data_IF_482205649818
#
_entry.id   IF_482205649818
#
_cell.length_a   1.000
_cell.length_b   1.000
_cell.length_c   1.000
_cell.angle_alpha   90.00
_cell.angle_beta   90.00
_cell.angle_gamma   90.00
#
_symmetry.space_group_name_H-M   'P 1'
#
loop_
_entity.id
_entity.type
_entity.pdbx_description
1 polymer ?
#
# COMPACT_ATOMS: atom_id res chain seq x y z
N UNK A 1 4.75 31.69 25.60
CA UNK A 1 5.55 32.18 24.35
C UNK A 1 6.75 32.53 24.78
N UNK A 2 7.44 31.41 24.94
CA UNK A 2 9.11 32.14 25.24
C UNK A 2 9.72 31.68 24.07
N UNK A 3 10.38 32.44 23.04
CA UNK A 3 11.71 31.69 21.54
C UNK A 3 11.86 30.86 22.07
N UNK A 4 11.85 29.35 21.45
CA UNK A 4 12.05 28.63 20.95
C UNK A 4 13.60 29.22 19.99
N UNK A 5 14.72 29.02 20.98
CA UNK A 5 15.98 29.61 20.61
C UNK A 5 16.81 28.40 19.94
N UNK A 6 16.48 28.34 18.75
CA UNK A 6 17.47 27.39 18.45
C UNK A 6 19.12 27.78 18.04
N UNK A 7 19.85 27.38 18.83
CA UNK A 7 21.15 27.64 18.65
C UNK A 7 21.33 26.04 18.65
N UNK A 8 22.21 26.07 17.43
CA UNK A 8 22.45 24.90 16.55
C UNK A 8 24.27 25.11 17.07
N UNK A 9 24.61 23.65 17.56
CA UNK A 9 26.29 23.30 17.73
C UNK A 9 27.37 23.58 16.89
N UNK A 10 28.29 23.18 17.06
CA UNK A 10 29.46 23.32 15.70
C UNK A 10 29.56 22.62 14.34
N UNK A 11 28.26 21.65 15.05
CA UNK A 11 27.95 20.74 13.27
C UNK A 11 26.43 20.93 12.99
N UNK A 12 25.87 22.22 13.33
CA UNK A 12 25.02 22.56 13.17
C UNK A 12 23.54 22.16 13.52
N UNK A 13 23.61 21.22 14.38
CA UNK A 13 22.83 20.32 15.14
C UNK A 13 21.96 21.29 16.41
N UNK A 14 20.58 21.11 16.25
CA UNK A 14 19.63 21.70 17.74
C UNK A 14 20.30 20.52 19.16
N UNK A 15 21.28 21.44 20.02
CA UNK A 15 21.80 20.72 20.94
C UNK A 15 20.60 19.99 21.54
N UNK A 16 19.57 20.26 21.97
CA UNK A 16 18.19 19.56 22.46
C UNK A 16 17.71 18.64 21.86
N UNK A 17 17.71 18.24 20.25
CA UNK A 17 17.43 17.52 19.45
C UNK A 17 17.46 16.00 18.82
N UNK A 18 16.80 15.09 19.51
CA UNK A 18 16.77 13.71 19.81
C UNK A 18 17.83 12.98 18.21
N UNK A 19 16.85 13.31 17.43
CA UNK A 19 16.47 13.06 15.69
C UNK A 19 18.36 13.53 15.18
N UNK A 20 18.49 14.74 15.57
CA UNK A 20 19.63 15.40 15.14
C UNK A 20 21.00 14.38 15.34
N UNK A 21 20.72 14.11 16.86
CA UNK A 21 21.65 13.50 17.58
C UNK A 21 22.16 11.78 16.77
N UNK A 22 20.95 11.47 17.21
CA UNK A 22 20.54 10.17 16.43
C UNK A 22 21.34 10.16 15.08
N UNK A 23 20.69 11.09 14.27
CA UNK A 23 20.95 11.14 12.42
C UNK A 23 22.65 11.02 12.24
N UNK A 24 23.27 12.08 13.13
CA UNK A 24 24.67 12.19 13.14
C UNK A 24 25.28 10.84 13.20
N UNK A 25 24.98 10.29 14.58
CA UNK A 25 25.43 8.83 14.93
C UNK A 25 25.25 8.01 13.71
N UNK A 26 24.37 7.85 13.17
CA UNK A 26 23.78 7.14 11.92
C UNK A 26 24.95 6.99 10.71
N UNK A 27 24.96 8.69 10.84
CA UNK A 27 25.53 9.00 9.17
C UNK A 27 27.49 9.03 9.98
N UNK A 28 27.73 8.95 10.96
CA UNK A 28 29.19 8.47 11.45
C UNK A 28 29.71 7.20 11.33
N UNK A 29 28.44 5.97 11.79
CA UNK A 29 28.53 4.76 11.67
C UNK A 29 28.44 3.88 10.41
N UNK A 30 27.94 4.56 9.18
CA UNK A 30 28.03 4.28 8.13
C UNK A 30 28.72 4.42 7.38
N UNK A 31 29.75 6.15 7.34
CA UNK A 31 30.75 6.46 6.85
C UNK A 31 32.26 5.67 7.22
N UNK A 32 32.06 5.35 8.53
CA UNK A 32 33.29 4.59 9.55
C UNK A 32 33.06 2.69 9.17
N UNK A 33 31.94 2.44 8.49
CA UNK A 33 31.52 1.29 8.42
C UNK A 33 31.28 0.36 10.03
N UNK A 34 30.98 0.60 10.76
CA UNK A 34 31.00 0.30 11.84
C UNK A 34 29.44 -0.13 12.29
N UNK A 35 29.36 -1.38 11.75
CA UNK A 35 27.95 -1.76 12.25
C UNK A 35 27.33 -2.29 13.52
N UNK A 36 28.12 -2.18 14.53
CA UNK A 36 27.49 -2.48 15.53
C UNK A 36 26.90 -1.41 16.40
N UNK A 37 27.73 -0.09 16.03
CA UNK A 37 27.13 1.07 16.53
C UNK A 37 25.83 1.83 16.05
N UNK A 38 26.19 1.36 14.38
CA UNK A 38 24.63 1.71 13.63
C UNK A 38 23.73 0.76 14.02
N UNK A 39 23.55 -0.54 14.65
CA UNK A 39 22.45 -1.27 15.33
C UNK A 39 22.17 -0.73 16.40
N UNK A 40 23.34 -0.67 17.42
CA UNK A 40 22.56 0.31 18.89
C UNK A 40 21.94 1.42 18.47
N UNK A 41 22.49 1.77 18.04
CA UNK A 41 21.79 3.54 16.97
C UNK A 41 20.44 3.54 16.58
N UNK A 42 20.04 2.15 15.68
CA UNK A 42 18.78 2.01 15.43
C UNK A 42 17.95 1.58 16.39
N UNK A 43 18.44 0.74 17.99
CA UNK A 43 17.50 0.27 18.39
C UNK A 43 17.17 1.86 19.11
N UNK A 44 17.73 3.20 19.53
CA UNK A 44 17.22 4.01 19.87
C UNK A 44 16.62 4.96 19.20
N UNK A 45 16.60 4.74 17.67
CA UNK A 45 15.96 5.22 16.53
C UNK A 45 14.53 4.73 16.51
N UNK A 46 14.37 3.45 16.39
CA UNK A 46 13.06 2.90 17.19
C UNK A 46 11.99 3.08 18.03
N UNK A 47 12.91 3.36 19.72
CA UNK A 47 12.47 4.04 20.58
C UNK A 47 11.97 5.40 20.27
N UNK A 48 12.50 6.03 19.35
CA UNK A 48 12.19 7.47 19.35
C UNK A 48 10.94 7.55 18.36
N UNK A 49 10.56 7.03 17.27
CA UNK A 49 9.51 6.65 16.61
C UNK A 49 8.62 5.79 17.53
N UNK A 50 8.64 5.23 18.50
CA UNK A 50 7.21 4.49 18.98
C UNK A 50 6.73 5.34 19.71
N UNK A 51 7.81 6.62 20.43
CA UNK A 51 7.27 7.48 21.40
C UNK A 51 6.38 8.34 20.54
N UNK A 52 6.90 9.08 18.95
CA UNK A 52 6.14 9.97 18.39
C UNK A 52 5.19 9.76 18.14
N UNK A 53 4.96 8.03 17.45
CA UNK A 53 4.16 7.62 16.86
C UNK A 53 2.82 7.28 17.89
N UNK A 54 3.13 6.84 19.05
CA UNK A 54 1.99 6.06 20.23
C UNK A 54 1.76 8.15 20.87
N UNK A 55 2.45 9.07 20.77
CA UNK A 55 1.83 10.54 21.57
C UNK A 55 0.59 10.39 21.37
N UNK A 56 -0.31 10.86 22.92
CA UNK A 56 -1.63 10.95 23.04
C UNK A 56 -1.37 12.17 23.89
N UNK A 57 -2.15 13.00 23.14
CA UNK A 57 -2.06 14.50 24.17
C UNK A 57 -3.36 14.03 25.49
N UNK A 58 -3.21 15.27 26.30
CA UNK A 58 -4.15 15.00 27.47
C UNK A 58 -5.26 16.19 27.10
N UNK A 59 -5.52 17.08 26.31
CA UNK A 59 -6.44 17.71 25.69
C UNK A 59 -7.28 17.20 24.15
N UNK A 60 -8.51 17.49 24.58
CA UNK A 60 -9.38 17.43 23.31
C UNK A 60 -8.96 18.00 21.86
N UNK A 61 -8.27 18.69 22.03
CA UNK A 61 -7.99 19.47 20.39
C UNK A 61 -6.56 19.56 19.91
N UNK A 62 -5.35 18.44 20.21
CA UNK A 62 -4.39 18.51 20.38
C UNK A 62 -3.91 18.29 18.74
N UNK A 63 -4.89 17.69 18.12
CA UNK A 63 -4.87 16.83 17.23
C UNK A 63 -3.59 17.12 15.88
N UNK A 64 -4.12 18.37 15.32
CA UNK A 64 -2.73 19.12 14.77
C UNK A 64 -1.33 18.96 15.19
N UNK A 65 -1.03 19.64 16.50
CA UNK A 65 0.49 19.09 17.15
C UNK A 65 0.66 17.54 16.98
N UNK A 66 -0.47 16.42 17.75
CA UNK A 66 0.08 15.36 17.68
C UNK A 66 0.32 15.24 16.18
N UNK A 67 -0.64 15.38 15.09
CA UNK A 67 -0.45 14.92 13.89
C UNK A 67 1.18 15.92 12.77
N UNK A 68 1.53 16.51 13.56
CA UNK A 68 2.57 17.29 13.18
C UNK A 68 3.91 16.89 13.44
N UNK A 69 3.63 16.13 15.05
CA UNK A 69 4.67 15.45 15.74
C UNK A 69 5.46 14.28 14.64
N UNK A 70 4.13 13.60 14.20
CA UNK A 70 4.46 12.42 13.33
C UNK A 70 4.84 12.91 11.90
N UNK A 71 4.43 13.35 11.63
CA UNK A 71 4.72 13.89 10.02
C UNK A 71 5.71 14.12 10.21
N UNK A 72 6.36 15.00 11.21
CA UNK A 72 8.01 15.54 11.31
C UNK A 72 8.77 14.30 11.58
N UNK A 73 8.55 13.29 12.31
CA UNK A 73 9.03 12.18 12.54
C UNK A 73 9.36 10.95 11.28
N UNK A 74 8.21 11.10 10.91
CA UNK A 74 8.13 10.50 9.47
C UNK A 74 9.17 11.18 8.45
N UNK A 75 9.31 12.40 8.05
CA UNK A 75 9.93 13.08 7.45
C UNK A 75 11.67 12.63 7.67
N UNK A 76 11.78 12.85 9.18
CA UNK A 76 13.16 12.60 9.59
C UNK A 76 13.86 11.43 9.30
N UNK A 77 12.58 10.63 9.36
CA UNK A 77 13.00 9.11 9.35
C UNK A 77 13.72 8.77 7.71
N UNK A 78 12.65 9.35 6.97
CA UNK A 78 12.39 8.91 5.31
C UNK A 78 13.83 9.70 4.79
N UNK A 79 14.06 10.75 5.17
CA UNK A 79 15.68 11.44 5.13
C UNK A 79 16.62 10.65 5.76
N UNK A 80 16.81 10.21 7.25
CA UNK A 80 17.43 8.86 6.93
C UNK A 80 17.79 8.29 6.29
N UNK A 81 16.60 7.30 5.71
CA UNK A 81 16.82 6.37 5.12
C UNK A 81 17.41 6.93 3.41
N UNK A 82 17.00 7.66 3.17
CA UNK A 82 17.68 8.49 1.86
C UNK A 82 18.93 8.39 1.90
N UNK A 83 19.28 9.07 2.78
CA UNK A 83 20.47 9.50 3.20
C UNK A 83 21.27 8.15 3.31
N UNK A 84 21.19 7.01 4.01
CA UNK A 84 21.85 5.83 4.12
C UNK A 84 21.80 5.48 2.98
N UNK A 85 20.77 5.02 1.99
CA UNK A 85 20.62 4.43 0.74
C UNK A 85 21.97 5.28 -0.19
N UNK A 86 21.85 6.17 -0.02
CA UNK A 86 23.12 6.99 -1.13
C UNK A 86 24.35 6.96 -0.63
N UNK A 87 24.58 6.64 0.47
CA UNK A 87 26.19 5.98 0.91
C UNK A 87 26.58 4.49 0.72
N UNK A 88 25.21 3.92 1.67
CA UNK A 88 25.62 2.03 1.33
C UNK A 88 25.49 1.72 0.63
N UNK A 89 26.41 1.82 -0.21
CA UNK A 89 26.76 0.89 -1.68
C UNK A 89 26.80 -0.61 -1.85
N UNK A 90 26.82 -1.26 -0.35
CA UNK A 90 26.69 -2.72 -0.26
C UNK A 90 25.70 -2.95 0.02
N UNK A 91 24.73 -2.03 0.77
CA UNK A 91 23.39 -2.44 1.07
C UNK A 91 22.98 -3.03 2.31
N UNK A 92 23.96 -2.95 3.05
CA UNK A 92 24.01 -3.89 4.48
C UNK A 92 23.51 -3.32 5.60
N UNK A 93 23.51 -1.56 5.43
CA UNK A 93 22.78 -0.50 6.68
C UNK A 93 21.50 -0.33 6.00
N UNK A 94 20.96 -0.13 5.40
CA UNK A 94 19.60 -0.27 4.93
C UNK A 94 18.90 -1.60 4.85
N UNK A 95 18.92 -3.03 4.72
CA UNK A 95 19.09 -4.23 5.34
C UNK A 95 19.18 -4.14 6.58
N UNK A 96 19.75 -3.98 7.48
CA UNK A 96 19.94 -3.83 8.90
C UNK A 96 18.64 -3.08 9.14
N UNK A 97 18.23 -1.64 8.53
CA UNK A 97 17.42 -0.90 8.88
C UNK A 97 15.93 -1.43 8.80
N UNK A 98 15.81 -2.28 7.68
CA UNK A 98 14.89 -2.96 7.26
C UNK A 98 14.12 -4.20 7.82
N UNK A 99 15.75 -4.88 8.61
CA UNK A 99 15.49 -6.26 9.31
C UNK A 99 14.79 -5.73 10.66
N UNK A 100 15.13 -4.08 10.82
CA UNK A 100 14.84 -3.77 12.45
C UNK A 100 13.33 -3.08 12.41
N UNK A 101 12.74 -2.59 11.55
CA UNK A 101 11.50 -2.26 11.37
C UNK A 101 10.22 -3.60 10.82
N UNK A 102 11.03 -4.36 9.79
CA UNK A 102 9.94 -5.30 9.68
C UNK A 102 9.90 -6.26 11.42
N UNK A 103 11.25 -6.52 11.65
CA UNK A 103 11.59 -6.91 13.61
C UNK A 103 9.94 -6.47 14.41
N UNK A 104 9.96 -5.49 14.18
CA UNK A 104 9.35 -4.49 14.96
C UNK A 104 7.98 -5.16 14.56
N UNK A 105 7.22 -4.92 13.68
CA UNK A 105 5.88 -5.41 13.13
C UNK A 105 5.43 -6.79 13.43
N UNK A 106 6.38 -7.82 13.89
CA UNK A 106 6.40 -9.08 13.87
C UNK A 106 6.46 -9.34 15.82
N UNK A 107 6.78 -8.19 16.63
CA UNK A 107 6.68 -8.19 17.77
C UNK A 107 5.43 -8.25 18.18
N UNK A 108 5.61 -8.85 19.53
CA UNK A 108 4.01 -9.02 20.49
C UNK A 108 2.98 -7.74 20.05
N UNK A 109 3.71 -6.79 20.69
CA UNK A 109 3.48 -5.41 20.68
C UNK A 109 2.62 -5.03 19.44
N UNK A 110 3.02 -5.57 18.22
CA UNK A 110 2.66 -4.82 16.76
C UNK A 110 1.45 -5.80 16.53
N UNK A 111 1.93 -6.92 17.02
CA UNK A 111 1.06 -8.55 16.77
C UNK A 111 -0.43 -8.21 17.31
N UNK A 112 -0.83 -7.68 18.71
CA UNK A 112 -2.03 -7.28 19.40
C UNK A 112 -2.59 -6.13 18.68
N UNK A 113 -1.95 -5.41 18.50
CA UNK A 113 -2.45 -4.28 17.79
C UNK A 113 -2.55 -3.83 16.30
N UNK A 114 -2.66 -4.54 15.55
CA UNK A 114 -2.78 -4.32 13.68
C UNK A 114 -3.17 -3.16 13.03
N UNK A 115 -4.42 -2.74 13.90
CA UNK A 115 -5.03 -1.68 13.52
C UNK A 115 -5.03 -0.39 14.37
N UNK A 116 -4.07 -0.27 15.05
CA UNK A 116 -3.31 1.15 15.74
C UNK A 116 -2.34 2.07 15.14
N UNK A 117 -2.63 3.61 15.40
CA UNK A 117 -1.86 4.36 15.03
C UNK A 117 -0.17 3.98 14.51
N UNK A 118 0.30 3.39 15.74
CA UNK A 118 1.88 2.77 15.89
C UNK A 118 2.00 1.80 14.49
N UNK A 119 1.44 1.03 14.47
CA UNK A 119 1.80 -0.14 13.38
C UNK A 119 1.42 0.61 12.03
N UNK A 120 0.31 1.36 11.81
CA UNK A 120 0.48 2.02 10.52
C UNK A 120 1.38 2.51 10.11
N UNK A 121 1.84 3.49 11.35
CA UNK A 121 3.13 4.16 10.91
C UNK A 121 3.99 3.60 10.66
N UNK A 122 4.43 2.64 11.38
CA UNK A 122 5.36 1.85 10.96
C UNK A 122 5.64 1.00 9.34
N UNK A 123 4.18 0.29 8.99
CA UNK A 123 3.95 -0.08 7.86
C UNK A 123 3.79 1.29 7.08
N UNK A 124 3.54 2.14 6.68
CA UNK A 124 4.11 3.23 6.12
C UNK A 124 5.53 3.43 5.47
N UNK A 125 5.91 3.52 7.20
CA UNK A 125 7.76 4.07 6.52
C UNK A 125 8.60 2.18 6.40
N UNK A 126 8.09 2.00 6.74
CA UNK A 126 8.28 0.07 6.07
C UNK A 126 8.13 0.01 4.72
N UNK A 127 7.20 0.37 4.40
CA UNK A 127 6.69 0.53 2.93
C UNK A 127 7.90 1.47 2.09
N UNK A 128 8.16 2.33 2.47
CA UNK A 128 8.64 3.83 1.75
C UNK A 128 10.08 3.04 1.67
N UNK A 129 10.50 2.17 2.48
CA UNK A 129 12.04 1.68 2.69
C UNK A 129 11.93 0.63 1.78
N UNK A 130 10.88 -0.28 1.61
CA UNK A 130 10.82 -1.26 0.45
C UNK A 130 11.11 -0.54 -0.96
N UNK A 131 10.49 0.81 -1.38
CA UNK A 131 10.16 1.21 -2.03
C UNK A 131 11.90 1.66 -2.79
N UNK A 132 12.12 2.09 -1.33
CA UNK A 132 13.80 2.87 -1.86
C UNK A 132 14.77 1.46 -2.48
N UNK A 133 14.58 0.43 -1.60
CA UNK A 133 15.38 -0.98 -1.86
C UNK A 133 14.83 -1.59 -3.20
N UNK A 134 13.69 -1.48 -3.55
CA UNK A 134 13.14 -1.26 -5.38
C UNK A 134 14.16 -0.73 -6.13
N UNK A 135 13.67 0.54 -6.06
CA UNK A 135 14.79 1.10 -6.60
C UNK A 135 16.06 1.26 -7.08
N UNK A 136 16.74 1.19 -5.76
CA UNK A 136 18.28 1.37 -5.92
C UNK A 136 18.92 0.33 -6.29
N UNK A 137 18.33 -1.20 -6.82
CA UNK A 137 18.47 -2.67 -6.23
C UNK A 137 19.71 -2.95 -6.09
N UNK A 138 20.07 -2.52 -4.36
CA UNK A 138 20.93 -2.45 -3.58
C UNK A 138 21.12 -3.57 -2.53
N UNK A 139 19.75 -3.79 -2.81
CA UNK A 139 19.33 -5.19 -1.93
C UNK A 139 18.46 -6.27 -2.23
N UNK A 140 19.27 -7.30 -1.56
CA UNK A 140 18.63 -8.51 -1.85
C UNK A 140 17.79 -9.16 -1.86
N UNK A 141 16.66 -8.60 -0.28
CA UNK A 141 15.44 -8.79 -0.12
C UNK A 141 14.23 -8.08 0.21
N UNK A 142 14.11 -6.98 -0.57
CA UNK A 142 12.46 -6.46 -0.39
C UNK A 142 11.14 -7.14 -0.41
N UNK A 143 11.17 -8.80 -0.93
CA UNK A 143 10.10 -9.36 -0.44
C UNK A 143 10.20 -9.35 0.83
N UNK A 144 11.00 -9.00 1.74
CA UNK A 144 10.66 -9.20 3.04
C UNK A 144 9.75 -8.27 4.17
N UNK A 145 9.82 -7.07 2.95
CA UNK A 145 8.87 -5.92 3.50
C UNK A 145 7.15 -6.18 2.83
N UNK A 146 7.43 -7.00 2.13
CA UNK A 146 5.63 -7.35 1.36
C UNK A 146 5.47 -8.05 2.25
N UNK A 147 6.46 -9.30 2.60
CA UNK A 147 5.65 -10.97 2.95
C UNK A 147 4.78 -9.97 4.56
N UNK A 148 6.16 -9.06 5.38
CA UNK A 148 5.74 -8.35 6.46
C UNK A 148 4.77 -7.54 6.56
N UNK A 149 4.48 -6.96 5.92
CA UNK A 149 3.00 -6.00 5.29
C UNK A 149 1.39 -7.03 5.19
N UNK A 150 2.11 -8.08 4.17
CA UNK A 150 0.83 -8.86 4.29
C UNK A 150 0.48 -9.88 5.42
N UNK A 151 1.62 -10.23 6.69
CA UNK A 151 1.40 -10.68 8.02
C UNK A 151 0.44 -9.98 8.94
N UNK A 152 1.16 -8.59 8.87
CA UNK A 152 -0.18 -7.73 9.50
C UNK A 152 -1.12 -7.21 8.99
N UNK A 153 -1.79 -7.49 7.49
CA UNK A 153 -2.84 -7.61 6.94
C UNK A 153 -3.94 -8.62 7.62
N UNK A 154 -2.71 -9.93 7.35
CA UNK A 154 -4.14 -11.10 8.03
C UNK A 154 -4.19 -11.08 9.68
N UNK A 155 -3.34 -10.60 10.29
CA UNK A 155 -3.74 -9.96 11.34
C UNK A 155 -4.92 -9.48 11.90
N UNK A 156 -4.80 -8.04 11.07
CA UNK A 156 -5.60 -7.35 11.16
C UNK A 156 -7.23 -7.87 10.88
N UNK A 157 -6.82 -8.57 9.35
CA UNK A 157 -7.88 -9.40 9.39
C UNK A 157 -8.92 -10.32 10.55
N UNK A 158 -8.28 -10.85 11.00
CA UNK A 158 -8.41 -11.54 11.80
C UNK A 158 -9.03 -11.41 13.18
N UNK A 159 -8.39 -10.21 13.45
CA UNK A 159 -9.03 -9.32 14.77
C UNK A 159 -9.95 -8.85 14.16
N UNK A 160 -10.39 -8.32 12.96
CA UNK A 160 -11.71 -8.06 12.50
C UNK A 160 -12.81 -8.79 12.20
N UNK A 161 -12.42 -10.17 12.21
CA UNK A 161 -13.32 -11.17 12.18
C UNK A 161 -13.66 -11.79 13.59
N UNK A 162 -13.05 -11.17 14.65
CA UNK A 162 -12.95 -11.72 15.93
C UNK A 162 -14.19 -10.96 16.50
N UNK A 163 -13.80 -9.53 16.31
CA UNK A 163 -14.55 -8.84 16.94
C UNK A 163 -16.05 -8.60 16.06
N UNK A 164 -16.28 -8.48 15.16
CA UNK A 164 -17.10 -9.04 14.49
C UNK A 164 -18.26 -10.20 15.17
N UNK A 165 -17.06 -11.07 15.46
CA UNK A 165 -18.45 -12.53 15.93
C UNK A 165 -18.47 -11.89 17.38
N UNK A 166 -17.68 -11.54 18.25
CA UNK A 166 -17.71 -10.73 19.57
C UNK A 166 -18.84 -9.61 19.67
N UNK A 167 -19.65 -9.05 18.96
CA UNK A 167 -20.46 -8.36 18.35
C UNK A 167 -20.47 -6.96 19.08
N UNK A 168 -18.88 -6.55 19.15
CA UNK A 168 -18.55 -5.38 18.64
C UNK A 168 -18.74 -4.69 17.28
N UNK A 169 -19.77 -3.30 17.38
CA UNK A 169 -19.91 -2.42 16.27
C UNK A 169 -19.55 -2.93 14.75
N UNK A 170 -20.31 -3.37 13.88
CA UNK A 170 -20.72 -3.14 12.49
C UNK A 170 -20.49 -2.27 11.55
N UNK A 171 -19.47 -1.35 11.74
CA UNK A 171 -19.11 -0.33 10.91
C UNK A 171 -17.38 -0.63 10.46
N UNK A 172 -17.23 -1.84 9.75
CA UNK A 172 -16.05 -1.97 9.44
C UNK A 172 -14.79 -1.31 8.74
N UNK A 173 -15.74 0.15 8.23
CA UNK A 173 -14.49 1.47 7.56
C UNK A 173 -14.37 2.02 8.78
N UNK A 174 -14.21 1.83 9.99
CA UNK A 174 -13.18 2.49 11.22
C UNK A 174 -12.08 1.82 11.26
N UNK A 175 -11.63 0.68 10.87
CA UNK A 175 -10.70 0.22 10.67
C UNK A 175 -10.33 0.69 9.44
N UNK A 176 -8.93 1.19 9.07
CA UNK A 176 -8.51 1.92 7.89
C UNK A 176 -7.34 1.00 6.86
N UNK A 177 -7.81 0.09 7.00
CA UNK A 177 -7.04 -1.19 6.37
C UNK A 177 -7.20 -1.45 4.86
N UNK A 178 -7.91 -0.09 4.45
CA UNK A 178 -8.29 0.47 2.56
C UNK A 178 -6.68 1.18 2.48
N UNK A 179 -6.61 1.80 3.60
CA UNK A 179 -4.53 2.59 4.02
C UNK A 179 -3.21 1.59 3.36
N UNK A 180 -3.44 0.33 3.59
CA UNK A 180 -2.55 -0.98 3.10
C UNK A 180 -2.79 -0.99 1.67
N UNK A 181 -4.22 -1.30 1.19
CA UNK A 181 -3.65 -1.74 -0.39
C UNK A 181 -3.31 -0.49 -1.43
N UNK A 182 -3.12 1.08 -0.50
CA UNK A 182 -2.23 2.01 -1.13
C UNK A 182 -0.82 1.79 -0.94
N UNK A 183 -0.51 1.37 0.04
CA UNK A 183 0.52 0.46 0.56
C UNK A 183 1.36 -0.21 -0.20
N UNK A 184 0.73 -1.13 -0.67
CA UNK A 184 1.68 -2.32 -1.56
C UNK A 184 1.13 -1.49 -3.05
N UNK A 185 0.61 -0.87 -4.05
CA UNK A 185 0.21 -0.40 -4.80
C UNK A 185 1.52 0.62 -4.76
N UNK A 186 1.83 1.36 -4.01
CA UNK A 186 3.16 2.08 -4.45
C UNK A 186 4.23 1.22 -4.44
N UNK A 187 4.25 0.00 -3.50
CA UNK A 187 5.14 -1.05 -4.19
C UNK A 187 5.36 -1.64 -5.48
N UNK A 188 4.04 -1.56 -5.63
CA UNK A 188 3.72 -2.71 -6.94
C UNK A 188 4.13 -1.43 -8.04
N UNK A 189 4.31 -0.04 -8.01
CA UNK A 189 4.96 0.52 -8.79
C UNK A 189 6.12 0.69 -8.81
N UNK A 190 6.90 0.63 -7.88
CA UNK A 190 8.39 1.03 -7.50
C UNK A 190 8.43 -0.34 -8.34
N UNK A 191 8.92 -1.06 -7.72
CA UNK A 191 8.82 -2.56 -8.36
C UNK A 191 8.89 -2.82 -9.72
N UNK A 192 7.74 -2.00 -10.60
CA UNK A 192 7.57 -1.76 -11.89
C UNK A 192 8.44 -1.28 -12.52
N UNK A 193 8.86 -0.14 -12.17
CA UNK A 193 9.63 0.65 -12.74
C UNK A 193 11.31 0.23 -12.95
N UNK A 194 11.51 -0.65 -11.74
CA UNK A 194 12.57 -1.13 -11.48
C UNK A 194 12.76 -2.68 -12.17
N UNK A 195 11.65 -3.11 -12.63
CA UNK A 195 11.77 -4.59 -13.70
C UNK A 195 11.88 -5.75 -12.72
N UNK A 196 11.46 -5.72 -11.34
CA UNK A 196 11.18 -6.61 -10.60
C UNK A 196 9.42 -7.60 -10.63
N UNK A 197 9.42 -7.58 -11.84
CA UNK A 197 8.20 -8.79 -12.13
C UNK A 197 7.63 -9.50 -10.82
N UNK A 198 8.06 -10.54 -10.62
CA UNK A 198 7.83 -11.12 -9.79
C UNK A 198 7.14 -10.45 -7.89
N UNK A 199 7.94 -9.22 -7.74
CA UNK A 199 7.57 -8.52 -6.82
C UNK A 199 6.16 -7.76 -7.31
N UNK A 200 5.95 -7.26 -8.44
CA UNK A 200 4.71 -6.83 -8.86
C UNK A 200 3.64 -7.92 -8.94
N UNK A 201 3.93 -9.15 -9.38
CA UNK A 201 2.71 -10.09 -9.28
C UNK A 201 2.64 -10.62 -8.01
N UNK A 202 3.47 -10.88 -6.51
CA UNK A 202 3.41 -10.47 -5.59
C UNK A 202 2.42 -9.17 -4.74
N UNK A 203 2.60 -8.31 -5.18
CA UNK A 203 1.35 -7.11 -5.04
C UNK A 203 0.43 -7.54 -5.33
N UNK A 204 0.00 -7.85 -6.48
CA UNK A 204 -1.46 -7.82 -7.15
C UNK A 204 -2.06 -9.49 -6.41
N UNK A 205 -1.11 -9.85 -6.13
CA UNK A 205 -1.81 -11.62 -5.04
C UNK A 205 -2.28 -10.89 -3.97
N UNK A 206 -1.09 -10.04 -3.33
CA UNK A 206 -1.56 -9.69 -2.00
C UNK A 206 -2.73 -8.35 -1.86
N UNK A 207 -2.88 -7.93 -2.75
CA UNK A 207 -4.03 -6.95 -3.20
C UNK A 207 -5.51 -7.91 -3.24
N UNK A 208 -5.07 -8.81 -3.91
CA UNK A 208 -6.74 -9.78 -4.24
C UNK A 208 -6.62 -10.66 -2.64
N UNK A 209 -6.10 -11.07 -1.76
CA UNK A 209 -6.06 -11.60 -0.83
C UNK A 209 -6.15 -10.79 -0.07
N UNK A 210 -6.15 -9.57 0.27
CA UNK A 210 -6.77 -8.32 1.35
C UNK A 210 -8.45 -8.00 0.53
N UNK A 211 -8.43 -8.18 -0.56
CA UNK A 211 -9.78 -7.51 -1.19
C UNK A 211 -10.82 -8.71 -1.39
N UNK A 212 -10.57 -10.18 -1.28
CA UNK A 212 -10.95 -11.14 -1.11
C UNK A 212 -11.70 -11.25 0.43
N UNK A 213 -10.46 -10.53 1.48
CA UNK A 213 -11.55 -11.07 2.57
C UNK A 213 -12.07 -9.27 2.93
N UNK A 214 -11.62 -8.22 2.87
CA UNK A 214 -12.55 -7.21 2.92
C UNK A 214 -13.97 -7.44 2.23
N UNK A 215 -14.15 -8.12 1.25
CA UNK A 215 -15.12 -8.61 0.33
C UNK A 215 -15.84 -9.80 1.42
N UNK A 216 -15.35 -10.86 2.02
CA UNK A 216 -16.22 -11.59 2.90
C UNK A 216 -16.75 -10.81 4.41
N UNK A 217 -15.81 -9.22 4.79
CA UNK A 217 -16.22 -8.98 6.05
C UNK A 217 -17.33 -7.82 5.27
N UNK A 218 -17.30 -7.85 4.55
CA UNK A 218 -18.03 -6.34 3.67
C UNK A 218 -17.76 -5.38 3.91
N UNK A 219 -16.63 -4.88 3.65
CA UNK A 219 -15.47 -3.31 3.86
C UNK A 219 -15.57 -2.78 2.44
N UNK A 220 -16.75 -2.33 2.44
CA UNK A 220 -16.87 -2.00 1.05
C UNK A 220 -15.46 -0.72 0.62
N UNK A 221 -15.22 0.16 1.30
CA UNK A 221 -13.80 1.12 1.08
C UNK A 221 -12.79 0.55 0.81
N UNK A 222 -12.17 -0.65 1.70
CA UNK A 222 -11.09 -1.54 1.40
C UNK A 222 -11.81 -2.54 -0.25
N UNK A 223 -12.52 -3.25 -0.65
CA UNK A 223 -12.41 -3.47 -1.82
C UNK A 223 -12.76 -2.57 -2.58
N UNK A 224 -13.35 -1.27 -3.07
CA UNK A 224 -12.80 -0.42 -3.55
C UNK A 224 -11.05 0.21 -4.19
N UNK A 225 -10.60 0.12 -2.69
CA UNK A 225 -8.98 0.43 -2.47
C UNK A 225 -8.31 -0.69 -3.42
N UNK A 226 -8.52 -1.94 -3.15
CA UNK A 226 -8.14 -3.17 -3.92
C UNK A 226 -8.24 -3.17 -5.29
N UNK A 227 -9.38 -2.96 -5.65
CA UNK A 227 -9.45 -2.81 -7.37
C UNK A 227 -9.15 -1.78 -7.84
N UNK A 228 -8.83 -0.72 -7.21
CA UNK A 228 -8.45 0.72 -7.92
C UNK A 228 -6.79 0.39 -7.66
N UNK A 229 -6.15 -0.51 -7.01
CA UNK A 229 -4.74 -0.74 -7.02
C UNK A 229 -4.44 -1.76 -7.51
N UNK A 230 -5.14 -2.55 -7.83
CA UNK A 230 -5.30 -3.82 -9.02
C UNK A 230 -4.96 -3.03 -10.42
N UNK A 231 -6.13 -2.31 -11.01
CA UNK A 231 -6.35 -1.32 -11.66
C UNK A 231 -4.98 -0.84 -12.20
N UNK A 232 -4.80 -0.05 -11.36
CA UNK A 232 -3.44 0.62 -11.56
C UNK A 232 -2.56 0.15 -11.91
N UNK A 233 -1.67 -1.22 -11.26
CA UNK A 233 -1.21 -1.90 -11.81
C UNK A 233 -1.10 -2.77 -12.82
N UNK A 234 -1.89 -3.34 -13.37
CA UNK A 234 -2.33 -3.60 -14.46
C UNK A 234 -2.28 -2.79 -15.30
N UNK A 235 -3.00 -1.65 -15.46
CA UNK A 235 -2.65 -0.75 -16.27
C UNK A 235 -1.44 -0.50 -16.62
N UNK A 236 -0.67 0.17 -15.76
CA UNK A 236 0.73 0.09 -15.89
C UNK A 236 1.58 -1.15 -16.53
N UNK A 237 1.73 -2.23 -15.98
CA UNK A 237 1.95 -3.62 -16.99
C UNK A 237 1.28 -3.56 -18.61
N UNK A 238 -0.44 -3.19 -18.59
CA UNK A 238 -0.58 -2.87 -20.31
C UNK A 238 0.25 -2.19 -20.82
N UNK A 239 0.62 -0.75 -20.36
CA UNK A 239 1.04 0.05 -20.95
C UNK A 239 2.74 0.02 -21.55
N UNK A 240 3.28 -0.68 -20.32
CA UNK A 240 4.64 -1.41 -20.49
C UNK A 240 4.80 -2.42 -21.09
N UNK A 241 3.76 -3.49 -21.73
CA UNK A 241 3.82 -4.45 -22.24
C UNK A 241 4.50 -5.94 -21.49
N UNK A 242 4.13 -5.89 -20.07
CA UNK A 242 4.87 -6.64 -19.36
C UNK A 242 4.18 -7.97 -19.53
N UNK A 243 5.41 -8.92 -19.12
CA UNK A 243 4.94 -10.64 -19.19
C UNK A 243 4.60 -11.07 -17.78
N UNK A 244 4.74 -12.00 -17.37
CA UNK A 244 4.52 -12.96 -16.17
C UNK A 244 5.84 -13.12 -15.58
N UNK A 245 6.66 -12.93 -14.48
CA UNK A 245 7.54 -13.58 -14.11
C UNK A 245 7.97 -14.80 -14.50
N UNK A 246 6.78 -15.76 -14.46
CA UNK A 246 7.21 -17.40 -14.62
C UNK A 246 7.41 -17.12 -16.25
N UNK A 247 8.43 -17.92 -16.81
CA UNK A 247 8.70 -18.08 -17.93
C UNK A 247 8.04 -19.09 -19.17
N UNK A 248 7.47 -19.84 -17.83
CA UNK A 248 6.11 -20.22 -18.88
C UNK A 248 4.76 -20.30 -18.82
N UNK A 249 4.29 -19.27 -17.86
CA UNK A 249 3.35 -18.55 -18.32
C UNK A 249 3.16 -17.35 -19.20
N UNK A 250 2.08 -17.79 -20.49
CA UNK A 250 1.96 -16.91 -21.14
C UNK A 250 0.77 -16.11 -21.25
N UNK A 251 0.17 -15.98 -19.83
CA UNK A 251 -0.69 -14.83 -19.71
C UNK A 251 0.45 -13.63 -19.31
N UNK A 252 -0.17 -12.03 -20.14
CA UNK A 252 0.81 -11.19 -19.66
C UNK A 252 0.17 -10.59 -18.44
N UNK A 253 0.94 -9.59 -17.48
CA UNK A 253 0.90 -9.09 -16.50
C UNK A 253 -0.50 -8.53 -16.19
N UNK A 254 -0.77 -7.75 -17.10
CA UNK A 254 -2.12 -6.64 -16.69
C UNK A 254 -3.27 -8.02 -17.05
N UNK A 255 -3.46 -9.58 -17.36
CA UNK A 255 -4.18 -10.19 -16.87
C UNK A 255 -4.01 -11.24 -16.07
N UNK A 256 -3.35 -11.09 -15.19
CA UNK A 256 -3.10 -11.39 -13.89
C UNK A 256 -3.83 -10.56 -12.66
N UNK A 257 -3.59 -9.14 -13.05
CA UNK A 257 -4.40 -8.04 -12.36
C UNK A 257 -5.91 -8.51 -12.45
N UNK A 258 -6.38 -8.63 -13.98
CA UNK A 258 -7.85 -9.40 -13.89
C UNK A 258 -8.37 -10.53 -13.09
N UNK A 259 -7.32 -11.48 -13.60
CA UNK A 259 -7.47 -12.86 -12.61
C UNK A 259 -7.56 -12.34 -11.22
N UNK A 260 -7.00 -12.02 -10.61
CA UNK A 260 -6.94 -10.96 -8.85
C UNK A 260 -8.14 -10.52 -8.62
N UNK A 261 -8.45 -9.57 -9.57
CA UNK A 261 -9.90 -8.56 -9.57
C UNK A 261 -10.96 -9.73 -9.36
N UNK A 262 -11.18 -10.82 -10.46
CA UNK A 262 -11.96 -11.90 -10.59
C UNK A 262 -11.97 -12.63 -9.00
N UNK A 263 -11.04 -13.07 -8.37
CA UNK A 263 -11.10 -13.66 -7.41
C UNK A 263 -11.77 -12.79 -6.16
N UNK A 264 -11.85 -11.54 -6.31
CA UNK A 264 -12.64 -10.45 -5.41
C UNK A 264 -14.17 -10.80 -5.68
N UNK A 265 -14.60 -10.97 -6.88
CA UNK A 265 -15.64 -10.97 -7.13
C UNK A 265 -16.51 -11.90 -7.04
N UNK A 266 -15.79 -13.07 -7.29
CA UNK A 266 -16.02 -14.35 -6.78
C UNK A 266 -16.92 -14.50 -5.29
N UNK A 267 -16.00 -13.52 -4.24
CA UNK A 267 -17.01 -13.32 -2.89
C UNK A 267 -17.91 -12.02 -3.21
N UNK A 268 -17.94 -11.19 -3.90
CA UNK A 268 -18.82 -10.00 -3.62
C UNK A 268 -20.74 -10.96 -4.68
N UNK A 269 -20.68 -11.64 -5.64
CA UNK A 269 -21.53 -12.41 -5.92
C UNK A 269 -22.00 -13.70 -5.32
N UNK A 270 -21.74 -14.02 -4.09
CA UNK A 270 -22.65 -15.11 -3.36
C UNK A 270 -23.34 -14.67 -2.70
N UNK A 271 -23.47 -13.09 -2.22
CA UNK A 271 -24.74 -12.70 -2.12
C UNK A 271 -25.52 -11.68 -2.65
N UNK A 272 -25.59 -12.32 -3.91
CA UNK A 272 -26.30 -12.05 -5.03
C UNK A 272 -28.20 -12.10 -4.38
N UNK A 273 -28.65 -11.56 -5.33
CA UNK A 273 -30.04 -10.95 -5.43
C UNK A 273 -30.90 -11.86 -6.49
N UNK A 274 -32.04 -12.18 -6.72
CA UNK A 274 -32.64 -12.89 -7.76
C UNK A 274 -32.36 -12.35 -8.90
N UNK A 275 -32.25 -10.97 -9.36
CA UNK A 275 -32.16 -10.36 -10.28
C UNK A 275 -30.77 -10.40 -10.76
N UNK A 276 -29.98 -10.85 -10.00
CA UNK A 276 -28.56 -10.80 -10.63
C UNK A 276 -27.69 -9.50 -9.93
N UNK A 277 -28.25 -8.84 -9.07
CA UNK A 277 -27.85 -7.74 -8.67
C UNK A 277 -26.90 -8.18 -7.28
N UNK A 278 -25.54 -7.38 -7.02
CA UNK A 278 -24.75 -7.83 -6.03
C UNK A 278 -24.00 -6.81 -5.48
N UNK A 279 -23.30 -6.47 -4.54
CA UNK A 279 -22.81 -5.71 -3.67
C UNK A 279 -21.57 -5.37 -4.43
N UNK A 280 -21.71 -3.97 -4.79
CA UNK A 280 -20.35 -3.50 -5.94
C UNK A 280 -20.10 -3.64 -7.15
N UNK A 281 -21.72 -4.03 -7.35
CA UNK A 281 -21.66 -4.13 -8.94
C UNK A 281 -20.87 -3.34 -10.02
N UNK A 282 -21.47 -2.15 -9.85
CA UNK A 282 -20.85 -1.18 -10.73
C UNK A 282 -19.52 -0.85 -10.35
N UNK A 283 -18.76 -0.84 -9.14
CA UNK A 283 -17.65 -0.50 -9.06
C UNK A 283 -16.85 -1.29 -9.25
N UNK A 284 -16.97 -3.03 -9.41
CA UNK A 284 -16.26 -4.16 -9.93
C UNK A 284 -16.74 -3.72 -11.66
N UNK A 285 -17.54 -3.35 -12.04
CA UNK A 285 -17.83 -3.13 -13.58
C UNK A 285 -16.59 -2.32 -13.92
N UNK A 286 -16.99 -0.91 -13.38
CA UNK A 286 -16.01 0.33 -13.78
C UNK A 286 -14.52 -0.10 -13.30
N UNK A 287 -14.26 -0.86 -12.59
CA UNK A 287 -12.93 -1.77 -12.52
C UNK A 287 -12.34 -2.31 -13.94
N UNK A 288 -13.15 -3.11 -14.21
CA UNK A 288 -12.63 -4.31 -15.26
C UNK A 288 -12.45 -3.17 -16.28
N UNK A 289 -13.52 -2.23 -16.32
CA UNK A 289 -13.72 -1.15 -17.77
C UNK A 289 -12.99 -0.12 -17.79
N UNK A 290 -11.88 0.69 -16.68
CA UNK A 290 -10.78 0.77 -16.55
C UNK A 290 -9.52 -0.21 -16.72
N UNK A 291 -9.60 -1.37 -16.39
CA UNK A 291 -8.44 -2.32 -16.87
C UNK A 291 -8.17 -2.75 -18.24
N UNK A 292 -9.26 -3.29 -18.84
CA UNK A 292 -9.83 -3.57 -19.93
C UNK A 292 -9.63 -1.98 -21.09
N UNK A 293 -9.98 -1.08 -20.34
CA UNK A 293 -10.07 0.22 -21.49
C UNK A 293 -11.13 0.85 -22.20
N UNK A 294 -12.19 -0.73 -22.45
CA UNK A 294 -13.70 -0.34 -22.75
C UNK A 294 -14.49 -0.76 -22.09
N UNK A 295 -15.91 0.03 -22.01
CA UNK A 295 -17.12 -0.54 -20.98
C UNK A 295 -17.65 -2.28 -21.03
N UNK A 296 -17.11 -2.13 -19.70
CA UNK A 296 -17.41 -3.80 -19.29
C UNK A 296 -19.09 -4.02 -18.49
N UNK A 297 -19.58 -5.07 -18.68
CA UNK A 297 -20.68 -5.43 -17.87
C UNK A 297 -20.26 -6.90 -17.08
N UNK A 298 -21.08 -6.92 -16.35
CA UNK A 298 -20.68 -8.52 -15.59
C UNK A 298 -22.31 -9.36 -15.29
N UNK A 299 -22.55 -9.88 -16.22
CA UNK A 299 -23.74 -10.22 -16.75
C UNK A 299 -23.85 -12.13 -15.64
N UNK A 300 -25.12 -12.64 -15.35
CA UNK A 300 -25.29 -13.86 -15.05
C UNK A 300 -25.55 -14.25 -15.81
N UNK A 301 -25.24 -15.54 -16.28
CA UNK A 301 -25.58 -16.58 -17.46
C UNK A 301 -25.82 -17.73 -16.60
N UNK A 302 -27.39 -18.14 -16.81
CA UNK A 302 -27.94 -18.94 -15.92
C UNK A 302 -27.54 -20.68 -16.87
N UNK A 303 -27.07 -21.48 -16.13
CA UNK A 303 -26.50 -22.92 -16.41
C UNK A 303 -25.09 -22.89 -17.00
N UNK A 304 -24.44 -22.12 -17.06
CA UNK A 304 -22.95 -22.11 -17.03
C UNK A 304 -21.99 -21.85 -15.74
N UNK A 305 -21.08 -22.46 -15.87
CA UNK A 305 -19.68 -22.44 -14.78
C UNK A 305 -18.80 -21.59 -15.74
N UNK A 306 -18.25 -20.74 -15.39
CA UNK A 306 -18.95 -20.02 -14.03
C UNK A 306 -19.99 -19.17 -14.31
N UNK A 307 -20.76 -18.86 -13.37
CA UNK A 307 -22.02 -18.33 -13.47
C UNK A 307 -22.14 -16.83 -13.91
N UNK A 308 -21.27 -16.24 -13.70
CA UNK A 308 -20.40 -14.91 -14.37
C UNK A 308 -19.55 -14.38 -15.12
N UNK A 309 -20.00 -13.72 -16.00
CA UNK A 309 -19.42 -13.51 -17.21
C UNK A 309 -19.04 -11.84 -17.36
N UNK A 310 -18.01 -11.47 -18.01
CA UNK A 310 -17.11 -10.06 -17.82
C UNK A 310 -17.81 -9.72 -19.46
N UNK A 311 -18.20 -9.08 -19.98
CA UNK A 311 -18.73 -8.46 -21.25
C UNK A 311 -18.25 -7.57 -21.82
N UNK A 312 -17.72 -6.90 -22.96
CA UNK A 312 -17.64 -6.08 -23.35
C UNK A 312 -19.04 -5.47 -24.20
N UNK A 313 -19.16 -4.02 -23.41
CA UNK A 313 -20.12 -3.02 -24.50
C UNK A 313 -19.48 -2.88 -25.78
N UNK A 314 -20.40 -3.27 -26.26
CA UNK A 314 -20.33 -2.59 -28.17
C UNK A 314 -21.41 -1.63 -28.40
N UNK A 315 -20.95 -0.47 -28.81
CA UNK A 315 -21.44 0.69 -29.63
C UNK A 315 -21.87 0.07 -30.17
N UNK A 316 -23.71 0.42 -30.63
CA UNK A 316 -24.95 -0.26 -30.98
C UNK A 316 -24.74 0.36 -32.96
N UNK A 317 -24.18 1.72 -32.99
CA UNK A 317 -23.51 2.37 -34.45
C UNK A 317 -23.10 1.72 -34.99
N UNK A 318 -21.66 1.46 -34.15
CA UNK A 318 -20.38 1.05 -34.97
C UNK A 318 -19.79 -0.35 -34.69
N UNK A 319 -20.34 -0.95 -34.27
CA UNK A 319 -20.07 -2.89 -34.09
C UNK A 319 -18.79 -2.70 -33.18
N UNK A 320 -18.22 -1.84 -32.64
CA UNK A 320 -17.20 -1.63 -32.15
C UNK A 320 -16.80 -1.59 -30.87
N UNK A 321 -15.82 -2.29 -29.49
CA UNK A 321 -16.11 -1.86 -28.03
C UNK A 321 -16.20 -0.36 -27.63
N UNK A 322 -17.33 0.12 -26.88
CA UNK A 322 -17.30 1.43 -26.49
C UNK A 322 -15.92 1.66 -25.52
N UNK A 323 -15.31 2.81 -25.49
CA UNK A 323 -14.10 2.92 -25.02
C UNK A 323 -14.24 3.73 -23.90
N UNK A 324 -14.08 3.37 -22.71
CA UNK A 324 -14.32 3.71 -21.40
C UNK A 324 -13.94 4.75 -21.20
N UNK A 325 -14.84 5.67 -20.79
CA UNK A 325 -13.88 7.33 -20.73
C UNK A 325 -14.81 7.60 -19.31
N UNK A 326 -14.16 8.51 -18.40
CA UNK A 326 -14.55 8.89 -16.99
C UNK A 326 -14.54 10.30 -17.19
N UNK A 327 -15.53 11.10 -16.92
CA UNK A 327 -15.12 12.92 -16.77
C UNK A 327 -15.73 13.34 -15.78
N UNK A 328 -14.93 13.59 -14.97
CA UNK A 328 -14.97 14.71 -13.83
C UNK A 328 -15.42 15.94 -13.65
N UNK A 329 -16.18 16.28 -12.92
CA UNK A 329 -16.04 17.87 -12.77
C UNK A 329 -16.07 18.59 -11.57
N UNK A 330 -14.71 19.08 -10.75
CA UNK A 330 -14.70 19.16 -9.72
C UNK A 330 -15.23 20.26 -9.18
N UNK A 331 -15.61 20.81 -8.20
CA UNK A 331 -16.34 21.86 -7.46
C UNK A 331 -15.73 23.24 -7.46
N UNK A 332 -14.73 23.21 -7.59
CA UNK A 332 -13.98 24.67 -8.13
C UNK A 332 -13.73 24.95 -9.83
N UNK A 333 -14.29 24.43 -10.64
CA UNK A 333 -14.12 24.78 -11.97
C UNK A 333 -13.41 23.62 -12.82
N UNK A 334 -12.58 23.10 -12.16
CA UNK A 334 -11.63 22.01 -12.49
C UNK A 334 -12.07 21.13 -13.31
N UNK A 335 -11.60 20.40 -14.88
CA UNK A 335 -12.57 19.55 -15.85
C UNK A 335 -11.68 18.48 -15.84
N UNK A 336 -11.88 16.92 -15.83
CA UNK A 336 -10.54 16.28 -16.60
C UNK A 336 -11.69 15.17 -17.19
N UNK A 337 -10.91 14.48 -18.04
CA UNK A 337 -11.52 13.75 -18.98
C UNK A 337 -10.52 12.83 -19.01
N UNK A 338 -10.69 11.81 -18.47
CA UNK A 338 -9.60 10.16 -19.12
C UNK A 338 -10.58 9.07 -19.78
N UNK A 339 -9.83 9.14 -20.85
CA UNK A 339 -10.11 7.58 -21.76
C UNK A 339 -8.95 6.50 -21.47
N UNK A 340 -9.81 5.53 -21.11
CA UNK A 340 -8.78 4.18 -20.66
C UNK A 340 -8.53 3.14 -21.68
N UNK A 341 -9.29 3.64 -23.07
CA UNK A 341 -8.96 3.03 -24.36
C UNK A 341 -7.29 3.53 -24.74
N UNK A 342 -7.12 4.90 -24.12
CA UNK A 342 -5.69 5.22 -24.41
C UNK A 342 -4.63 4.26 -23.68
N UNK A 343 -3.42 4.29 -24.77
CA UNK A 343 -2.50 3.76 -23.72
C UNK A 343 -1.06 4.82 -23.19
N UNK A 344 -1.66 5.87 -23.33
CA UNK A 344 -0.64 7.27 -23.59
C UNK A 344 -0.51 7.62 -21.61
N UNK A 345 -1.83 7.26 -21.23
CA UNK A 345 -2.22 7.64 -19.45
C UNK A 345 -1.24 7.33 -18.67
#
# INVERSE_FOLDING_TARGET
LDAWSFETDTLGLATNDLWDKLTVVVKQSVLNNDYPVFQTTLEYIMNLIKCSYELKSKKTDDYQELSGVRSMSHKRLRGLIHWIQEEDKEGIYIEAFCNKLCGHLKSHEALEKPLENLTESIMSDVTYLGSVMLVTKQCSEPMKVLNTVHAVIELAIHKIEKDIKDGHERTLEKYNIAGYAYLIKSLGKDATKSGHLHFVYRCMETLSYLGCNAAKLGSRQTVVACFECLVQLGRICRKEKLGCYWGRCIIPLHHHAEEFMGHILTWLVQKQVQDGAFMLKACAERAYSRLRGYSCSIKHQQGMNPKFWITQINDEKAGKPEPHVEEEQGRYGYSGKVDYSDHND
#
